data_IF_812492035675
#
_entry.id   IF_812492035675
#
_cell.length_a   1.000
_cell.length_b   1.000
_cell.length_c   1.000
_cell.angle_alpha   90.00
_cell.angle_beta   90.00
_cell.angle_gamma   90.00
#
_symmetry.space_group_name_H-M   'P 1'
#
loop_
_entity.id
_entity.type
_entity.pdbx_description
1 polymer ?
#
# COMPACT_ATOMS: atom_id res chain seq x y z
N UNK A 1 3.73 7.47 26.74
CA UNK A 1 4.52 6.46 27.31
C UNK A 1 4.64 5.68 26.31
N UNK A 2 3.33 5.15 25.32
CA UNK A 2 3.42 4.19 24.58
C UNK A 2 4.35 4.27 23.25
N UNK A 3 4.33 5.04 22.40
CA UNK A 3 5.51 5.48 21.45
C UNK A 3 6.88 5.26 22.06
N UNK A 4 7.69 5.45 22.81
CA UNK A 4 8.99 4.81 23.22
C UNK A 4 9.06 3.88 23.62
N UNK A 5 8.35 2.79 24.59
CA UNK A 5 8.12 1.33 24.87
C UNK A 5 8.35 0.74 23.09
N UNK A 6 7.45 1.20 22.44
CA UNK A 6 7.02 0.96 21.12
C UNK A 6 8.34 0.67 20.43
N UNK A 7 8.98 1.82 20.39
CA UNK A 7 10.04 1.98 19.66
C UNK A 7 11.54 1.42 20.39
N UNK A 8 11.74 1.30 21.83
CA UNK A 8 12.36 0.41 22.66
C UNK A 8 12.25 -1.15 21.95
N UNK A 9 10.42 -1.57 21.86
CA UNK A 9 10.45 -2.88 21.32
C UNK A 9 11.43 -3.57 20.15
N UNK A 10 11.12 -2.44 19.19
CA UNK A 10 10.95 -2.62 17.87
C UNK A 10 12.65 -2.64 17.89
N UNK A 11 13.28 -1.57 18.71
CA UNK A 11 15.19 -1.94 18.55
C UNK A 11 15.32 -2.95 19.44
N UNK A 12 15.06 -3.54 19.93
CA UNK A 12 15.29 -4.85 20.62
C UNK A 12 14.90 -6.08 19.87
N UNK A 13 14.30 -6.17 19.08
CA UNK A 13 13.11 -7.15 17.73
C UNK A 13 14.63 -6.90 16.74
N UNK A 14 14.84 -5.72 16.26
CA UNK A 14 16.12 -6.20 15.62
C UNK A 14 17.07 -6.63 15.85
N UNK A 15 17.53 -5.83 16.99
CA UNK A 15 19.06 -6.60 17.85
C UNK A 15 18.80 -8.22 17.67
N UNK A 16 18.11 -9.26 18.11
CA UNK A 16 17.72 -10.61 18.04
C UNK A 16 17.94 -10.87 16.51
N UNK A 17 17.52 -10.36 15.39
CA UNK A 17 17.12 -10.80 14.50
C UNK A 17 17.94 -11.11 13.25
N UNK A 18 17.84 -12.91 13.14
CA UNK A 18 18.33 -13.68 12.22
C UNK A 18 18.62 -13.02 10.49
N UNK A 19 19.33 -13.56 10.01
CA UNK A 19 19.16 -13.33 8.43
C UNK A 19 17.68 -13.66 7.61
N UNK A 20 16.97 -12.93 7.00
CA UNK A 20 15.86 -13.09 6.46
C UNK A 20 16.21 -14.47 5.18
N UNK A 21 14.81 -15.24 4.71
CA UNK A 21 15.40 -15.96 4.04
C UNK A 21 15.06 -15.14 2.62
N UNK A 22 16.12 -15.52 2.09
CA UNK A 22 15.98 -15.18 0.11
C UNK A 22 15.01 -15.88 -0.69
N UNK A 23 14.07 -15.79 -1.44
CA UNK A 23 13.61 -16.06 -2.66
C UNK A 23 11.89 -16.13 -3.27
N UNK A 24 11.40 -16.35 -3.40
CA UNK A 24 9.78 -16.55 -3.47
C UNK A 24 9.22 -16.83 -2.48
N UNK A 25 8.49 -16.37 -1.50
CA UNK A 25 7.57 -17.01 -0.19
C UNK A 25 6.40 -16.52 0.12
N UNK A 26 5.35 -17.24 0.83
CA UNK A 26 4.13 -16.27 0.78
C UNK A 26 5.05 -15.22 2.40
N UNK A 27 4.36 -14.02 2.15
CA UNK A 27 4.25 -13.53 3.37
C UNK A 27 2.80 -12.90 3.56
N UNK A 28 2.37 -13.19 4.71
CA UNK A 28 1.74 -12.46 5.23
C UNK A 28 2.21 -10.27 5.97
N UNK A 29 1.22 -9.76 5.32
CA UNK A 29 1.61 -8.15 6.17
C UNK A 29 0.25 -8.25 7.17
N UNK A 30 0.75 -7.35 8.43
CA UNK A 30 -0.15 -7.35 9.59
C UNK A 30 -0.94 -5.98 8.90
N UNK A 31 -1.77 -5.40 9.80
CA UNK A 31 -2.67 -3.89 9.30
C UNK A 31 -1.83 -2.60 9.25
N UNK A 32 -2.02 -1.88 9.20
CA UNK A 32 -2.59 -0.34 9.05
C UNK A 32 -0.75 -0.39 8.30
N UNK A 33 0.10 0.33 8.99
CA UNK A 33 1.60 1.07 8.07
C UNK A 33 1.31 -0.23 6.86
N UNK A 34 1.60 -1.41 7.01
CA UNK A 34 1.81 -1.97 6.07
C UNK A 34 1.15 -2.11 4.56
N UNK A 35 0.10 -1.21 4.77
CA UNK A 35 -0.62 -0.75 3.35
C UNK A 35 0.01 0.36 2.61
N UNK A 36 1.66 0.63 2.63
CA UNK A 36 2.49 0.89 1.85
C UNK A 36 2.53 -0.17 0.51
N UNK A 37 2.29 -1.20 0.59
CA UNK A 37 1.99 -2.11 -0.55
C UNK A 37 1.01 -1.16 -1.32
N UNK A 38 -0.32 -1.15 -0.73
CA UNK A 38 -1.33 -0.82 -1.59
C UNK A 38 -0.79 1.14 -2.19
N UNK A 39 -0.09 1.48 -1.47
CA UNK A 39 0.70 2.67 -1.86
C UNK A 39 1.62 3.05 -3.28
N UNK A 40 2.51 1.93 -2.90
CA UNK A 40 3.75 1.38 -4.24
C UNK A 40 2.32 0.47 -5.22
N UNK A 41 2.33 -0.28 -5.12
CA UNK A 41 1.66 -1.49 -5.88
C UNK A 41 0.41 -0.92 -6.66
N UNK A 42 -0.09 -0.01 -6.07
CA UNK A 42 -1.54 0.23 -7.23
C UNK A 42 -1.63 1.63 -6.89
N UNK A 43 -1.57 2.48 -6.18
CA UNK A 43 -1.51 3.88 -5.84
C UNK A 43 -1.28 4.49 -6.78
N UNK A 44 0.10 5.03 -6.33
CA UNK A 44 0.76 5.80 -7.85
C UNK A 44 0.24 5.38 -9.16
N UNK A 45 0.47 4.11 -9.61
CA UNK A 45 -0.14 3.03 -10.13
C UNK A 45 -1.83 3.64 -10.96
N UNK A 46 -2.56 4.05 -10.41
CA UNK A 46 -3.73 4.88 -10.61
C UNK A 46 -4.23 5.95 -10.38
N UNK A 47 -3.05 7.07 -10.30
CA UNK A 47 -2.84 8.33 -10.73
C UNK A 47 -3.11 8.79 -11.99
N UNK A 48 -4.01 9.95 -12.20
CA UNK A 48 -4.58 9.74 -13.51
C UNK A 48 -3.97 10.77 -14.47
N UNK A 49 -2.68 11.27 -14.45
CA UNK A 49 -1.99 11.97 -15.00
C UNK A 49 -0.62 10.92 -15.92
N UNK A 50 -0.46 9.43 -15.20
CA UNK A 50 0.25 8.52 -15.60
C UNK A 50 -0.67 7.73 -16.37
N UNK A 51 -1.69 7.77 -16.20
CA UNK A 51 -2.88 7.03 -16.88
C UNK A 51 -3.32 7.71 -18.07
N UNK A 52 -3.82 8.79 -18.23
CA UNK A 52 -3.65 9.89 -19.24
C UNK A 52 -2.42 9.65 -20.23
N UNK A 53 -1.41 9.61 -19.79
CA UNK A 53 0.12 9.53 -20.71
C UNK A 53 -0.23 8.13 -21.68
N UNK A 54 -0.70 7.03 -20.93
CA UNK A 54 -0.48 5.68 -21.18
C UNK A 54 1.22 5.18 -20.45
N UNK A 55 1.73 6.11 -19.77
CA UNK A 55 2.51 5.30 -18.88
C UNK A 55 2.76 4.41 -17.83
N UNK A 56 1.70 4.33 -16.95
CA UNK A 56 1.23 3.38 -15.90
C UNK A 56 1.00 2.09 -16.50
N UNK A 57 1.12 0.95 -15.61
CA UNK A 57 1.07 -0.29 -15.91
C UNK A 57 -0.79 -0.89 -16.12
N UNK A 58 -1.10 0.32 -15.52
CA UNK A 58 -3.11 0.21 -15.41
C UNK A 58 -3.53 0.89 -16.19
N UNK A 59 -2.49 1.58 -17.29
CA UNK A 59 -3.38 2.40 -18.49
C UNK A 59 -4.37 1.35 -19.20
N UNK A 60 -5.37 2.13 -19.55
CA UNK A 60 -6.61 0.92 -20.84
C UNK A 60 -7.05 -0.18 -20.03
N UNK A 61 -6.96 -0.25 -18.45
CA UNK A 61 -7.49 -1.56 -17.99
C UNK A 61 -8.62 -0.79 -17.26
N UNK A 62 -9.25 -0.35 -17.10
CA UNK A 62 -10.41 0.33 -16.92
C UNK A 62 -11.63 -1.31 -17.05
N UNK A 63 -11.91 -1.77 -16.04
CA UNK A 63 -12.98 -2.51 -15.90
C UNK A 63 -12.58 -4.02 -15.86
N UNK A 64 -10.83 -4.06 -15.56
CA UNK A 64 -10.41 -5.39 -16.05
C UNK A 64 -10.52 -5.72 -14.54
N UNK A 65 -9.74 -7.22 -14.48
CA UNK A 65 -9.46 -8.10 -13.24
C UNK A 65 -7.98 -7.33 -13.07
N UNK A 66 -7.59 -6.45 -12.19
CA UNK A 66 -6.12 -6.15 -11.48
C UNK A 66 -5.52 -6.52 -10.53
N UNK A 67 -6.30 -7.04 -9.20
CA UNK A 67 -6.29 -7.45 -8.14
C UNK A 67 -6.85 -9.02 -7.98
N UNK A 68 -6.76 -9.70 -6.96
CA UNK A 68 -7.32 -10.67 -6.44
C UNK A 68 -9.20 -10.26 -6.09
N UNK A 69 -10.14 -11.18 -6.13
CA UNK A 69 -11.51 -10.56 -6.25
C UNK A 69 -11.89 -9.92 -4.17
N UNK A 70 -10.88 -10.49 -3.65
CA UNK A 70 -10.86 -10.07 -2.30
C UNK A 70 -10.88 -9.04 -2.30
N UNK A 71 -10.02 -8.00 -3.22
CA UNK A 71 -9.68 -7.11 -2.96
C UNK A 71 -10.08 -5.72 -3.12
N UNK A 72 -11.09 -4.98 -2.51
CA UNK A 72 -11.59 -3.80 -2.91
C UNK A 72 -10.37 -2.71 -2.27
N UNK A 73 -10.24 -1.38 -3.02
CA UNK A 73 -9.22 -0.52 -2.51
C UNK A 73 -9.32 0.73 -2.50
N UNK A 74 -9.14 1.93 -1.46
CA UNK A 74 -10.13 3.09 -2.02
C UNK A 74 -9.03 4.28 -1.83
N UNK A 75 -9.34 5.44 -2.50
CA UNK A 75 -8.74 6.73 -1.95
C UNK A 75 -9.71 7.67 -1.07
N UNK A 76 -9.68 7.94 0.42
CA UNK A 76 -10.90 8.00 0.91
C UNK A 76 -9.85 10.02 1.49
N UNK A 77 -10.05 11.15 0.87
CA UNK A 77 -10.24 12.03 1.53
C UNK A 77 -10.69 12.64 2.70
N UNK A 78 -12.18 12.22 3.13
CA UNK A 78 -12.72 12.10 3.73
C UNK A 78 -12.90 11.84 5.57
N UNK A 79 -12.05 11.55 5.56
CA UNK A 79 -11.54 10.78 7.46
C UNK A 79 -11.35 11.73 7.84
N UNK A 80 -12.07 12.14 8.91
CA UNK A 80 -12.16 13.03 10.06
C UNK A 80 -10.49 12.83 10.61
N UNK A 81 -9.97 13.56 11.08
CA UNK A 81 -9.14 13.90 11.85
C UNK A 81 -7.69 12.93 11.63
N UNK A 82 -7.59 12.75 10.63
CA UNK A 82 -6.54 11.80 9.48
C UNK A 82 -5.60 12.89 8.85
N UNK A 83 -4.04 11.80 9.17
CA UNK A 83 -3.00 13.25 8.45
C UNK A 83 -3.36 13.87 6.72
N UNK A 84 -3.77 12.19 5.61
CA UNK A 84 -3.98 12.35 4.38
C UNK A 84 -4.86 13.13 4.33
N UNK A 85 -5.90 13.64 5.11
CA UNK A 85 -7.33 13.93 4.65
C UNK A 85 -7.93 15.32 4.46
N UNK A 86 -8.73 16.41 3.70
CA UNK A 86 -8.43 17.27 3.49
C UNK A 86 -9.60 17.49 3.01
N UNK A 87 -10.65 18.68 3.69
CA UNK A 87 -11.79 19.39 3.09
C UNK A 87 -11.77 19.27 1.75
N UNK A 88 -11.06 20.49 1.02
CA UNK A 88 -10.80 20.27 0.00
C UNK A 88 -9.27 19.98 -0.62
N UNK A 89 -9.61 19.65 -1.90
CA UNK A 89 -7.86 19.84 -2.58
C UNK A 89 -7.52 21.58 -3.21
N UNK A 90 -6.51 20.89 -3.18
CA UNK A 90 -5.34 22.58 -3.40
C UNK A 90 -6.04 23.27 -5.23
N UNK A 91 -6.99 22.14 -5.89
CA UNK A 91 -7.93 23.01 -6.79
C UNK A 91 -8.97 23.38 -6.41
N UNK A 92 -9.74 23.29 -4.61
CA UNK A 92 -10.86 23.63 -4.52
C UNK A 92 -12.32 22.16 -4.59
N UNK A 93 -11.97 21.22 -5.40
CA UNK A 93 -12.26 20.36 -5.42
C UNK A 93 -12.95 19.69 -4.05
N UNK A 94 -14.07 18.89 -3.31
CA UNK A 94 -13.93 18.78 -2.23
C UNK A 94 -13.55 17.63 -2.32
N UNK A 95 -12.76 16.76 -1.65
CA UNK A 95 -12.54 15.23 -1.37
C UNK A 95 -13.21 14.42 -1.21
N UNK A 96 -13.53 12.86 -2.09
CA UNK A 96 -14.59 12.25 -1.68
C UNK A 96 -13.36 10.56 -1.39
N UNK A 97 -14.50 9.63 -0.93
CA UNK A 97 -14.14 7.87 -1.18
C UNK A 97 -14.33 7.55 -2.29
N UNK A 98 -12.77 7.83 -3.13
CA UNK A 98 -12.78 7.13 -4.76
C UNK A 98 -12.49 5.82 -4.33
N UNK A 99 -13.45 5.03 -5.12
CA UNK A 99 -12.94 3.92 -5.13
C UNK A 99 -11.94 3.52 -6.54
N UNK A 100 -10.87 2.94 -5.96
CA UNK A 100 -10.20 2.63 -7.43
C UNK A 100 -10.24 1.19 -7.93
N UNK A 101 -10.21 0.38 -6.93
CA UNK A 101 -10.36 -0.96 -7.33
C UNK A 101 -12.00 -1.54 -6.53
N UNK A 102 -12.56 -2.37 -7.20
CA UNK A 102 -13.75 -2.96 -6.55
C UNK A 102 -13.67 -4.56 -6.74
N UNK A 103 -13.85 -5.26 -5.74
CA UNK A 103 -13.45 -7.22 -5.27
C UNK A 103 -12.61 -7.38 -7.29
N UNK A 104 -11.83 -6.91 -7.09
CA UNK A 104 -10.25 -6.70 -8.33
C UNK A 104 -10.70 -6.32 -9.35
N UNK A 105 -11.54 -5.47 -9.85
CA UNK A 105 -11.57 -4.44 -11.17
C UNK A 105 -11.38 -3.57 -10.87
N UNK A 106 -10.46 -3.10 -11.49
CA UNK A 106 -10.10 -1.58 -11.97
C UNK A 106 -12.05 -0.56 -12.22
N UNK A 107 -12.06 0.54 -11.25
CA UNK A 107 -12.79 1.27 -11.55
C UNK A 107 -13.04 2.68 -11.67
N UNK A 108 -11.52 3.13 -11.22
CA UNK A 108 -11.35 4.59 -11.56
C UNK A 108 -9.67 5.15 -11.00
N UNK A 109 -9.44 5.99 -11.58
CA UNK A 109 -8.10 6.93 -11.50
C UNK A 109 -8.55 7.97 -10.77
N UNK A 110 -7.41 8.12 -10.14
CA UNK A 110 -7.58 10.07 -9.09
C UNK A 110 -7.30 10.58 -9.96
N UNK A 111 -8.12 11.83 -10.08
CA UNK A 111 -7.66 12.72 -10.53
C UNK A 111 -7.57 14.05 -10.18
N UNK A 112 -6.83 15.17 -11.13
CA UNK A 112 -6.74 16.50 -11.10
C UNK A 112 -7.70 17.22 -12.07
N UNK A 113 -8.08 18.67 -11.72
CA UNK A 113 -8.66 19.75 -13.20
C UNK A 113 -8.16 18.73 -14.44
N UNK A 114 -6.70 18.92 -14.41
CA UNK A 114 -6.35 18.86 -15.84
C UNK A 114 -6.41 17.44 -16.80
N UNK A 115 -5.97 16.58 -15.75
CA UNK A 115 -6.19 15.03 -16.04
C UNK A 115 -7.47 14.85 -16.07
N UNK A 116 -8.16 14.97 -15.29
CA UNK A 116 -9.78 14.70 -15.57
C UNK A 116 -10.36 15.49 -16.92
N UNK A 117 -10.03 16.43 -16.92
CA UNK A 117 -10.52 17.34 -18.54
C UNK A 117 -10.39 16.57 -19.75
N UNK A 118 -8.86 16.26 -19.38
CA UNK A 118 -8.08 15.31 -20.61
C UNK A 118 -9.05 13.83 -20.87
N UNK A 119 -9.22 13.20 -19.83
CA UNK A 119 -9.85 11.96 -20.38
C UNK A 119 -11.03 12.24 -20.13
N UNK A 120 -11.73 13.14 -19.87
CA UNK A 120 -13.41 12.99 -20.05
C UNK A 120 -14.08 12.44 -18.87
N UNK A 121 -13.73 12.27 -17.88
CA UNK A 121 -14.28 12.20 -16.39
C UNK A 121 -13.82 13.04 -15.21
N UNK A 122 -14.94 12.92 -14.94
CA UNK A 122 -15.05 13.46 -13.05
C UNK A 122 -13.89 13.89 -12.20
N UNK A 123 -13.74 14.65 -11.06
CA UNK A 123 -12.84 15.16 -10.61
C UNK A 123 -12.93 14.33 -9.21
N UNK A 124 -11.84 14.33 -8.46
CA UNK A 124 -12.31 12.94 -7.44
C UNK A 124 -11.43 13.58 -6.27
N UNK A 125 -11.35 14.87 -6.38
CA UNK A 125 -10.19 15.46 -5.04
C UNK A 125 -9.44 15.27 -4.56
N UNK A 126 -8.39 14.85 -5.89
CA UNK A 126 -6.71 14.65 -5.60
C UNK A 126 -5.85 15.58 -6.15
N UNK A 127 -6.32 16.64 -6.77
CA UNK A 127 -5.32 17.83 -7.25
C UNK A 127 -4.98 18.63 -6.03
N UNK A 128 -3.52 17.74 -5.89
CA UNK A 128 -2.80 18.81 -4.61
C UNK A 128 -1.30 18.80 -4.95
N UNK A 129 -1.05 19.72 -4.04
CA UNK A 129 0.42 20.62 -4.45
C UNK A 129 1.09 20.73 -2.94
N UNK A 130 2.54 20.90 -3.50
CA UNK A 130 3.12 20.93 -1.92
C UNK A 130 3.03 22.29 -1.32
N UNK A 131 2.88 23.12 -2.40
CA UNK A 131 3.08 24.48 -1.89
C UNK A 131 2.41 25.57 -3.12
N UNK A 132 2.08 27.21 -2.77
CA UNK A 132 2.18 27.86 -3.62
C UNK A 132 3.58 28.29 -5.32
N UNK A 133 4.28 27.28 -4.75
CA UNK A 133 5.74 27.21 -5.61
C UNK A 133 5.74 26.20 -6.51
N UNK A 134 4.49 24.47 -6.37
CA UNK A 134 4.48 23.89 -7.23
C UNK A 134 3.37 23.45 -7.77
N UNK A 135 3.51 23.19 -9.06
CA UNK A 135 1.74 23.09 -9.61
C UNK A 135 1.34 21.83 -9.06
N UNK A 136 -0.05 21.74 -9.24
CA UNK A 136 -0.98 20.49 -8.36
C UNK A 136 -1.33 19.45 -9.58
N UNK A 137 -0.77 18.12 -9.20
CA UNK A 137 -1.24 17.01 -10.16
C UNK A 137 -1.78 16.14 -9.44
N UNK A 138 -2.98 15.15 -9.78
CA UNK A 138 -3.16 13.77 -8.97
C UNK A 138 -2.42 13.18 -7.94
N UNK A 139 -3.00 13.17 -6.67
CA UNK A 139 -2.09 12.44 -5.48
C UNK A 139 -3.17 12.31 -4.69
N UNK A 140 -2.54 10.97 -3.99
CA UNK A 140 -3.60 9.99 -2.74
C UNK A 140 -3.62 10.78 -1.75
N UNK A 141 -4.59 10.83 -1.05
CA UNK A 141 -5.26 11.05 0.46
C UNK A 141 -4.72 10.01 1.15
N UNK A 142 -5.91 8.58 1.67
CA UNK A 142 -5.43 8.52 2.45
C UNK A 142 -6.34 6.81 1.76
N UNK A 143 -5.10 5.98 0.93
CA UNK A 143 -5.32 4.79 0.74
C UNK A 143 -5.07 3.70 1.41
N UNK A 144 -6.25 2.76 1.48
CA UNK A 144 -6.49 1.45 2.26
C UNK A 144 -7.44 0.57 1.42
N UNK A 145 -7.18 -0.77 1.72
CA UNK A 145 -7.72 -2.12 1.06
C UNK A 145 -8.73 -1.77 2.62
N UNK A 146 -10.40 -2.05 1.74
CA UNK A 146 -11.55 -3.04 2.80
C UNK A 146 -11.22 -3.79 3.79
N UNK A 147 -11.59 -4.27 4.99
CA UNK A 147 -11.99 -5.77 5.91
C UNK A 147 -12.02 -6.42 4.90
N UNK A 148 -11.63 -7.69 4.99
CA UNK A 148 -12.30 -9.19 4.09
C UNK A 148 -12.92 -9.65 5.80
N UNK A 149 -13.05 -11.24 5.49
CA UNK A 149 -13.79 -12.14 6.57
C UNK A 149 -12.76 -12.98 7.19
N UNK A 150 -10.98 -13.23 7.01
CA UNK A 150 -10.34 -13.52 7.20
C UNK A 150 -10.01 -13.66 8.88
N UNK A 151 -9.68 -13.97 10.02
CA UNK A 151 -9.11 -14.41 11.33
C UNK A 151 -7.33 -13.67 11.23
N UNK A 152 -7.05 -13.21 11.21
CA UNK A 152 -5.68 -12.65 11.57
C UNK A 152 -4.82 -13.48 11.60
N UNK A 153 -5.19 -14.35 12.46
CA UNK A 153 -4.30 -15.97 13.27
C UNK A 153 -4.53 -16.87 12.47
N UNK A 154 -5.77 -17.27 11.93
CA UNK A 154 -6.07 -17.92 10.54
C UNK A 154 -4.80 -17.91 9.67
N UNK A 155 -5.26 -16.60 9.08
CA UNK A 155 -3.99 -16.40 7.93
C UNK A 155 -2.69 -16.58 8.16
N UNK A 156 -1.92 -16.37 9.39
CA UNK A 156 -0.73 -16.67 9.57
C UNK A 156 -0.86 -18.06 9.70
N UNK A 157 -1.92 -18.97 10.58
CA UNK A 157 -1.69 -20.29 10.56
C UNK A 157 -1.89 -21.04 8.70
N UNK A 158 -2.45 -20.58 7.91
CA UNK A 158 -2.28 -21.05 6.65
C UNK A 158 -1.10 -21.16 6.20
N UNK A 159 0.29 -20.38 6.89
CA UNK A 159 1.22 -20.71 6.44
C UNK A 159 2.21 -21.48 7.15
N UNK A 160 2.97 -22.71 5.68
CA UNK A 160 3.67 -24.16 6.12
C UNK A 160 5.31 -22.74 6.39
N UNK A 161 5.83 -22.17 5.41
CA UNK A 161 6.69 -21.66 5.27
C UNK A 161 6.69 -20.26 4.86
N UNK A 162 7.28 -19.32 5.41
CA UNK A 162 7.14 -17.60 4.88
C UNK A 162 7.40 -16.51 6.05
N UNK A 163 7.06 -15.61 5.82
CA UNK A 163 7.32 -14.19 6.57
C UNK A 163 6.38 -13.87 7.21
N UNK A 164 6.20 -13.18 8.41
CA UNK A 164 5.14 -12.20 8.79
C UNK A 164 5.78 -10.85 8.57
N UNK A 165 5.52 -9.94 8.35
CA UNK A 165 5.85 -8.32 8.17
C UNK A 165 5.11 -7.51 8.90
N UNK A 166 5.50 -7.42 10.18
CA UNK A 166 4.55 -6.76 10.90
C UNK A 166 4.85 -5.65 10.66
N UNK A 167 5.99 -4.41 10.21
CA UNK A 167 6.07 -3.53 9.86
C UNK A 167 6.74 -3.10 8.64
N UNK A 168 6.58 -1.76 7.84
CA UNK A 168 7.58 -2.02 6.64
C UNK A 168 7.65 -0.63 6.77
N UNK A 169 9.20 -0.17 6.28
CA UNK A 169 10.04 1.21 6.49
C UNK A 169 9.07 1.88 5.42
N UNK A 170 9.98 2.26 4.25
CA UNK A 170 9.82 2.81 3.10
C UNK A 170 9.53 2.09 1.94
N UNK A 171 9.21 2.52 0.83
CA UNK A 171 8.86 2.03 -0.25
C UNK A 171 9.02 2.50 -1.78
N UNK A 172 9.06 2.32 -2.98
CA UNK A 172 9.61 2.68 -4.23
C UNK A 172 8.50 2.09 -5.53
N UNK A 173 8.13 2.78 -6.18
CA UNK A 173 8.14 2.00 -7.40
C UNK A 173 8.24 2.96 -8.63
N UNK A 174 8.30 1.39 -9.69
CA UNK A 174 8.35 2.24 -10.85
C UNK A 174 7.36 2.09 -11.71
N UNK A 175 6.19 2.82 -12.09
CA UNK A 175 4.76 3.00 -12.28
C UNK A 175 4.85 2.13 -14.06
N UNK A 176 5.83 2.40 -14.65
CA UNK A 176 5.77 2.10 -16.22
C UNK A 176 5.88 0.87 -16.22
N UNK A 177 7.10 -0.19 -15.45
CA UNK A 177 7.09 -1.58 -15.36
C UNK A 177 6.38 -2.13 -14.84
N UNK A 178 5.58 -1.65 -13.77
CA UNK A 178 4.63 -1.75 -12.44
C UNK A 178 5.77 -2.36 -11.34
N UNK A 179 6.94 -2.09 -11.62
CA UNK A 179 7.92 -3.08 -10.03
C UNK A 179 7.84 -1.82 -9.29
N UNK A 180 7.52 -2.54 -7.97
CA UNK A 180 7.96 -1.89 -6.28
C UNK A 180 8.85 -2.57 -6.33
N UNK A 181 9.46 -1.85 -4.77
CA UNK A 181 10.05 -2.49 -3.94
C UNK A 181 9.62 -2.04 -2.23
N UNK A 182 9.63 -2.46 -1.29
CA UNK A 182 9.28 -1.97 0.12
C UNK A 182 10.45 -3.02 0.88
N UNK A 183 10.97 -1.80 2.36
CA UNK A 183 12.08 -2.54 2.87
C UNK A 183 10.98 -3.05 4.06
N UNK A 184 11.19 -4.37 5.19
CA UNK A 184 10.62 -4.50 6.16
C UNK A 184 11.58 -4.15 7.67
N UNK A 185 10.65 -3.31 8.06
CA UNK A 185 11.37 -2.98 9.36
C UNK A 185 11.02 -3.59 10.68
N UNK A 186 9.89 -4.67 10.94
CA UNK A 186 9.92 -5.34 11.57
C UNK A 186 9.30 -6.56 10.69
N UNK A 187 9.70 -7.94 10.76
CA UNK A 187 9.62 -9.32 10.30
C UNK A 187 9.90 -10.05 11.20
N UNK A 188 9.04 -11.47 10.80
CA UNK A 188 9.81 -12.69 11.41
C UNK A 188 9.74 -14.10 10.72
N UNK A 189 10.02 -15.19 11.14
CA UNK A 189 9.71 -16.43 9.88
C UNK A 189 8.43 -16.52 10.73
N UNK A 190 7.49 -17.21 9.62
CA UNK A 190 6.72 -18.45 9.71
C UNK A 190 6.99 -19.71 9.31
N UNK A 191 6.33 -20.56 10.61
CA UNK A 191 6.90 -21.79 10.66
C UNK A 191 5.85 -22.75 11.25
N UNK A 192 5.13 -23.51 10.47
CA UNK A 192 3.72 -24.33 10.50
C UNK A 192 2.69 -23.55 11.26
N UNK A 193 2.66 -22.56 10.84
CA UNK A 193 1.20 -21.87 11.12
C UNK A 193 1.96 -20.51 12.79
N UNK A 194 2.83 -21.12 12.07
CA UNK A 194 3.40 -19.65 13.98
C UNK A 194 3.89 -18.61 13.32
N UNK A 195 4.13 -17.57 14.18
CA UNK A 195 5.43 -16.90 14.18
C UNK A 195 6.35 -17.19 15.33
N UNK A 196 7.82 -17.14 14.38
CA UNK A 196 8.96 -17.72 15.23
C UNK A 196 10.05 -16.65 15.32
N UNK A 197 11.36 -17.11 15.04
CA UNK A 197 12.18 -15.84 15.04
C UNK A 197 12.01 -14.81 13.90
N UNK A 198 12.37 -13.96 14.71
CA UNK A 198 12.39 -12.14 14.36
C UNK A 198 13.61 -12.86 13.13
N UNK A 199 13.51 -11.57 11.94
CA UNK A 199 14.19 -11.43 10.56
C UNK A 199 14.92 -9.99 10.56
N UNK A 200 15.90 -9.89 9.82
CA UNK A 200 16.83 -8.85 9.74
C UNK A 200 15.71 -7.88 8.49
N UNK A 201 15.57 -7.00 8.13
CA UNK A 201 15.22 -6.22 7.35
C UNK A 201 15.24 -6.87 5.51
N UNK A 202 14.51 -7.08 5.10
CA UNK A 202 14.45 -7.73 3.57
C UNK A 202 13.99 -6.89 2.78
N UNK A 203 14.29 -6.62 1.66
CA UNK A 203 13.45 -5.79 0.20
C UNK A 203 12.41 -6.59 0.13
N UNK A 204 11.48 -6.83 -0.06
CA UNK A 204 10.18 -7.16 -1.18
C UNK A 204 10.21 -6.75 -2.49
N UNK A 205 10.24 -7.61 -3.07
CA UNK A 205 9.75 -7.10 -4.67
C UNK A 205 8.87 -7.77 -5.39
N UNK A 206 8.20 -7.05 -5.64
CA UNK A 206 7.20 -7.79 -6.86
C UNK A 206 6.91 -6.80 -8.25
N UNK A 207 5.85 -6.75 -8.84
CA UNK A 207 4.48 -6.59 -10.11
C UNK A 207 3.48 -5.87 -9.67
N UNK A 208 2.82 -4.94 -8.94
CA UNK A 208 2.02 -4.14 -8.85
C UNK A 208 0.82 -5.76 -9.26
N UNK A 209 -0.27 -5.13 -10.26
CA UNK A 209 -1.06 -6.11 -10.81
C UNK A 209 -0.89 -7.39 -10.76
N UNK A 210 0.68 -8.04 -10.94
CA UNK A 210 0.54 -9.75 -10.18
C UNK A 210 0.60 -10.05 -8.71
N UNK A 211 1.29 -9.37 -7.99
CA UNK A 211 1.40 -9.32 -5.96
C UNK A 211 0.15 -8.93 -6.10
N UNK A 212 -1.00 -8.42 -6.41
CA UNK A 212 -2.20 -7.70 -6.00
C UNK A 212 -3.10 -9.26 -6.40
N UNK A 213 -2.99 -9.72 -7.50
CA UNK A 213 -3.50 -10.94 -8.13
C UNK A 213 -3.37 -12.12 -7.58
N UNK A 214 -2.19 -12.22 -6.38
CA UNK A 214 -1.83 -13.58 -5.46
C UNK A 214 -2.01 -13.29 -4.31
N UNK A 215 -3.32 -12.43 -3.62
CA UNK A 215 -3.70 -12.00 -2.21
C UNK A 215 -5.01 -13.05 -2.58
N UNK A 216 -4.82 -13.99 -1.71
CA UNK A 216 -5.71 -15.05 -1.09
C UNK A 216 -6.41 -14.82 0.19
N UNK A 217 -5.96 -14.50 1.01
CA UNK A 217 -6.73 -13.95 2.29
C UNK A 217 -6.52 -12.40 2.19
N UNK A 218 -7.71 -11.61 3.25
CA UNK A 218 -8.09 -10.07 3.64
C UNK A 218 -8.68 -10.20 4.90
N UNK A 219 -7.76 -9.99 5.81
CA UNK A 219 -8.62 -10.40 7.60
C UNK A 219 -9.46 -8.74 7.86
N UNK A 220 -10.19 -9.34 8.76
CA UNK A 220 -11.06 -8.61 9.30
C UNK A 220 -10.93 -7.38 10.48
N UNK A 221 -9.51 -7.34 10.25
CA UNK A 221 -8.73 -6.37 11.20
C UNK A 221 -8.32 -4.81 10.78
N UNK A 222 -8.72 -4.50 10.07
CA UNK A 222 -8.36 -3.12 9.27
C UNK A 222 -8.04 -2.16 10.10
N UNK A 223 -6.94 -1.15 10.22
CA UNK A 223 -6.25 -0.14 10.53
C UNK A 223 -5.64 0.62 9.62
N UNK A 224 -5.74 1.91 9.84
CA UNK A 224 -4.84 2.91 9.08
C UNK A 224 -3.46 2.99 10.34
N UNK A 225 -2.30 3.87 8.78
CA UNK A 225 -1.34 4.34 10.10
C UNK A 225 -1.56 5.34 11.30
N UNK A 226 -0.46 5.57 11.49
CA UNK A 226 -0.71 6.24 12.91
C UNK A 226 -0.39 8.22 12.64
N UNK A 227 -0.09 8.33 11.35
CA UNK A 227 0.09 9.69 10.71
C UNK A 227 1.19 9.68 10.41
N UNK A 228 2.38 9.39 9.86
CA UNK A 228 3.58 8.86 10.24
C UNK A 228 3.37 9.42 8.68
N UNK A 229 2.69 9.31 7.39
CA UNK A 229 2.92 8.83 5.83
C UNK A 229 3.29 10.40 5.17
N UNK A 230 4.49 10.52 4.43
CA UNK A 230 4.93 11.30 3.23
C UNK A 230 5.11 10.98 2.06
N UNK A 231 4.28 11.32 1.15
CA UNK A 231 4.53 10.58 -0.18
C UNK A 231 5.27 11.96 -1.32
N UNK A 232 6.54 11.29 -2.01
CA UNK A 232 7.09 11.86 -2.55
C UNK A 232 6.39 11.68 -4.12
N UNK A 233 6.23 12.62 -5.05
CA UNK A 233 5.94 12.61 -6.67
C UNK A 233 6.59 14.03 -7.21
N UNK A 234 7.57 13.66 -8.09
CA UNK A 234 7.99 14.88 -9.18
C UNK A 234 8.41 15.66 -8.12
N UNK A 235 9.37 15.40 -7.05
CA UNK A 235 9.91 16.32 -6.49
C UNK A 235 9.32 16.67 -5.03
N UNK A 236 8.14 16.79 -4.88
CA UNK A 236 7.04 17.30 -4.41
C UNK A 236 6.57 16.02 -3.13
N UNK A 237 6.84 16.59 -1.56
CA UNK A 237 6.10 15.60 -0.57
C UNK A 237 4.92 16.40 0.25
N UNK A 238 3.96 15.28 -0.05
CA UNK A 238 2.80 15.30 0.60
C UNK A 238 2.54 14.62 1.77
N UNK A 239 1.33 15.30 3.19
CA UNK A 239 1.14 14.04 4.26
C UNK A 239 -0.06 13.21 3.17
N UNK A 240 0.25 11.91 3.79
CA UNK A 240 -0.66 10.87 3.12
C UNK A 240 -0.93 10.03 4.25
N UNK A 241 -2.21 9.41 4.07
CA UNK A 241 -2.57 7.81 5.27
C UNK A 241 -2.36 6.40 4.15
N UNK A 242 -2.25 5.75 4.79
CA UNK A 242 -2.17 4.38 4.36
C UNK A 242 -2.95 2.82 5.18
N UNK A 243 -3.61 2.14 4.96
CA UNK A 243 -3.75 1.25 5.48
C UNK A 243 -4.59 -0.18 5.00
N UNK A 244 -4.14 -0.88 5.44
CA UNK A 244 -4.65 -2.27 5.09
C UNK A 244 -5.35 -3.09 6.37
N UNK A 245 -6.10 -4.32 6.01
CA UNK A 245 -6.25 -5.40 7.33
C UNK A 245 -5.06 -6.06 7.15
N UNK A 246 -5.10 -7.02 8.29
CA UNK A 246 -3.60 -8.42 7.76
C UNK A 246 -4.09 -9.05 6.41
N UNK A 247 -3.55 -8.96 5.86
CA UNK A 247 -3.79 -9.94 4.07
C UNK A 247 -2.26 -10.57 3.94
N UNK A 248 -2.73 -11.80 3.07
CA UNK A 248 -1.63 -12.81 2.57
C UNK A 248 -1.23 -12.78 0.83
N UNK A 249 0.15 -12.69 0.88
CA UNK A 249 0.72 -12.83 -0.17
C UNK A 249 0.79 -14.35 -0.42
N UNK A 250 0.61 -14.94 -1.20
CA UNK A 250 0.57 -16.53 -1.34
C UNK A 250 2.20 -16.48 -2.33
N UNK A 251 2.65 -15.81 -2.87
CA UNK A 251 3.91 -16.09 -3.62
C UNK A 251 4.85 -14.39 -4.03
N UNK A 252 5.84 -13.87 -3.26
CA UNK A 252 6.29 -12.37 -3.77
C UNK A 252 7.93 -12.60 -3.41
N UNK A 253 8.99 -12.06 -4.09
CA UNK A 253 10.15 -12.17 -3.89
C UNK A 253 10.57 -11.56 -2.59
N UNK A 254 11.64 -12.17 -1.53
CA UNK A 254 11.97 -11.46 0.18
C UNK A 254 13.38 -11.58 -0.48
N UNK A 255 13.87 -10.33 -0.47
CA UNK A 255 15.69 -10.66 -1.32
C UNK A 255 16.33 -10.09 0.36
N UNK A 256 16.40 -11.40 1.08
CA UNK A 256 17.28 -11.72 2.36
C UNK A 256 18.71 -12.96 1.25
N UNK A 257 19.60 -12.91 2.82
CA UNK A 257 20.68 -13.33 2.89
C UNK A 257 21.00 -14.68 3.51
N UNK A 258 19.68 -15.23 3.95
CA UNK A 258 19.25 -16.50 4.62
C UNK A 258 18.81 -17.51 3.89
N UNK A 259 18.95 -19.27 4.27
CA UNK A 259 18.28 -20.32 3.54
C UNK A 259 17.14 -20.64 4.11
#
# INVERSE_FOLDING_TARGET
MGYAREALRQALVNLEAIPAPAGTLPVVLGSGWSGVLLHEAVGHGLEGDFNRKGSSAYSGRMGEMVASKLCTIVDDGTLAGRRGSLSVDDEGTPTECTTLIENGVLKGYMQDKLNARLMGVARTGNGRRESYAHLPMPRMTNTYMLGGQSDPQEIIASVKRGIYCANLGGGQVDITSGKFVFSTSEAYLIEDGKITAPVKGATLIGNGPEAMSRVSMVGNDLSLDSGVGTCGKDGQSLPVGVGQPTLKIDAITVGGTGS
#
